data_IF_872956705371
#
_entry.id   IF_872956705371
#
_cell.length_a   1.000
_cell.length_b   1.000
_cell.length_c   1.000
_cell.angle_alpha   90.00
_cell.angle_beta   90.00
_cell.angle_gamma   90.00
#
_symmetry.space_group_name_H-M   'P 1'
#
loop_
_entity.id
_entity.type
_entity.pdbx_description
1 polymer ?
#
# COMPACT_ATOMS: atom_id res chain seq x y z
N UNK A 1 16.10 -21.11 6.38
CA UNK A 1 15.36 -20.92 7.67
C UNK A 1 14.18 -19.86 7.10
N UNK A 2 13.19 -20.02 7.53
CA UNK A 2 12.18 -19.00 7.20
C UNK A 2 12.89 -17.86 8.08
N UNK A 3 13.00 -16.32 7.96
CA UNK A 3 12.83 -15.21 8.58
C UNK A 3 12.26 -15.34 9.71
N UNK A 4 12.92 -15.55 10.79
CA UNK A 4 11.93 -15.24 12.27
C UNK A 4 11.61 -13.94 11.89
N UNK A 5 10.17 -13.64 11.81
CA UNK A 5 9.44 -12.59 12.04
C UNK A 5 9.25 -12.59 13.44
N UNK A 6 9.79 -10.79 13.58
CA UNK A 6 9.53 -10.47 15.21
C UNK A 6 8.60 -10.53 16.20
N UNK A 7 8.41 -10.52 17.20
CA UNK A 7 7.06 -10.87 18.05
C UNK A 7 7.36 -9.51 19.35
N UNK A 8 6.95 -8.72 18.99
CA UNK A 8 6.97 -7.26 20.39
C UNK A 8 5.41 -7.77 20.69
N UNK A 9 5.89 -7.90 22.30
CA UNK A 9 4.16 -7.59 23.30
C UNK A 9 3.50 -6.00 22.67
N UNK A 10 2.54 -6.30 23.00
CA UNK A 10 1.31 -4.84 22.99
C UNK A 10 2.16 -3.64 23.39
N UNK A 11 2.48 -4.26 24.83
CA UNK A 11 2.96 -3.18 25.98
C UNK A 11 4.34 -2.75 25.32
N UNK A 12 4.79 -2.98 24.52
CA UNK A 12 6.00 -2.81 23.95
C UNK A 12 6.00 -1.67 22.89
N UNK A 13 4.81 -2.39 21.99
CA UNK A 13 5.11 -1.37 20.63
C UNK A 13 4.95 -0.42 20.51
N UNK A 14 6.02 0.20 20.32
CA UNK A 14 5.84 1.59 19.66
C UNK A 14 5.85 1.62 17.75
N UNK A 15 4.76 1.75 17.50
CA UNK A 15 4.47 2.11 16.17
C UNK A 15 4.74 3.69 15.55
N UNK A 16 5.90 3.40 14.32
CA UNK A 16 6.52 4.70 13.60
C UNK A 16 5.61 4.51 11.72
N UNK A 17 4.93 5.22 11.85
CA UNK A 17 4.66 5.75 10.81
C UNK A 17 5.67 6.57 9.54
N UNK A 18 5.87 6.25 8.66
CA UNK A 18 6.24 6.48 7.68
C UNK A 18 6.26 6.20 6.00
N UNK A 19 6.68 7.39 5.43
CA UNK A 19 6.82 6.99 3.45
C UNK A 19 8.02 6.54 3.15
N UNK A 20 8.41 5.50 2.38
CA UNK A 20 8.95 4.89 2.03
C UNK A 20 9.90 6.27 1.01
N UNK A 21 9.61 6.92 0.12
CA UNK A 21 10.19 7.97 -0.62
C UNK A 21 10.27 8.59 0.80
N UNK A 22 9.27 9.97 1.14
CA UNK A 22 9.47 10.47 1.83
C UNK A 22 10.40 10.73 3.28
N UNK A 23 10.74 9.55 3.74
CA UNK A 23 11.74 9.51 4.76
C UNK A 23 12.91 9.71 4.46
N UNK A 24 13.49 8.75 3.49
CA UNK A 24 14.94 8.98 3.30
C UNK A 24 15.08 10.19 2.14
N UNK A 25 14.39 10.69 1.57
CA UNK A 25 14.44 11.69 0.38
C UNK A 25 15.73 12.66 0.57
N UNK A 26 15.93 13.10 1.78
CA UNK A 26 17.40 14.25 2.28
C UNK A 26 17.78 13.86 3.28
N UNK A 27 18.06 12.25 3.35
CA UNK A 27 19.23 11.60 4.80
C UNK A 27 20.29 11.87 4.17
N UNK A 28 20.91 12.76 4.84
CA UNK A 28 22.28 12.74 4.59
C UNK A 28 23.52 11.94 5.25
N UNK A 29 22.83 10.83 5.52
CA UNK A 29 23.51 9.18 6.33
C UNK A 29 23.64 8.73 5.00
N UNK A 30 22.68 8.66 3.62
CA UNK A 30 22.71 7.87 2.50
C UNK A 30 22.67 8.43 1.45
N UNK A 31 23.88 7.04 1.01
CA UNK A 31 24.10 7.56 -0.68
C UNK A 31 23.22 8.26 -1.40
N UNK A 32 23.18 9.20 -2.30
CA UNK A 32 22.19 9.73 -3.45
C UNK A 32 21.22 8.48 -3.89
N UNK A 33 21.96 7.89 -4.52
CA UNK A 33 21.54 6.70 -5.37
C UNK A 33 20.16 5.86 -4.31
N UNK A 34 20.35 5.71 -2.96
CA UNK A 34 19.58 4.73 -2.05
C UNK A 34 18.47 5.90 -1.44
N UNK A 35 18.76 7.08 -1.64
CA UNK A 35 17.50 8.53 -1.18
C UNK A 35 16.24 7.99 -1.53
N UNK A 36 15.88 7.75 -0.66
CA UNK A 36 13.87 7.62 -1.40
C UNK A 36 13.46 6.32 -1.87
N UNK A 37 14.14 5.60 -1.46
CA UNK A 37 14.06 3.97 -2.01
C UNK A 37 13.39 2.88 -1.33
N UNK A 38 13.42 1.41 -1.28
CA UNK A 38 12.78 0.62 -0.65
C UNK A 38 14.07 0.15 0.41
N UNK A 39 15.38 0.02 -0.48
CA UNK A 39 17.34 -0.12 0.09
C UNK A 39 17.60 1.05 1.05
N UNK A 40 16.98 2.30 0.58
CA UNK A 40 17.51 3.99 1.30
C UNK A 40 17.09 3.04 2.99
N UNK A 41 15.50 2.51 2.66
CA UNK A 41 15.83 2.25 4.36
C UNK A 41 15.64 1.16 4.76
N UNK A 42 16.24 0.02 4.47
CA UNK A 42 17.01 -0.97 4.33
C UNK A 42 18.11 -0.78 4.63
N UNK A 43 18.75 0.59 4.25
CA UNK A 43 20.42 0.62 5.14
C UNK A 43 20.26 0.28 6.44
N UNK A 44 21.78 0.26 6.96
CA UNK A 44 21.44 0.23 8.19
C UNK A 44 21.98 1.22 9.01
N UNK A 45 22.59 2.77 8.38
CA UNK A 45 22.47 3.69 9.42
C UNK A 45 20.89 4.11 9.16
N UNK A 46 19.57 4.28 8.40
CA UNK A 46 18.27 4.46 8.58
C UNK A 46 17.76 3.00 9.56
N UNK A 47 18.51 1.87 9.56
CA UNK A 47 17.56 0.71 10.34
C UNK A 47 18.08 1.37 12.05
N UNK A 48 19.35 1.57 12.47
CA UNK A 48 19.98 2.20 13.42
C UNK A 48 19.07 3.91 13.79
N UNK A 49 18.88 4.52 13.21
CA UNK A 49 18.28 5.61 13.34
C UNK A 49 17.08 5.30 14.38
N UNK A 50 16.26 4.36 13.42
CA UNK A 50 14.99 3.89 14.07
C UNK A 50 15.00 3.11 15.68
N UNK A 51 16.22 2.25 15.39
CA UNK A 51 16.15 1.73 16.62
C UNK A 51 16.73 2.39 17.85
N UNK A 52 17.62 3.65 17.55
CA UNK A 52 18.00 4.81 18.35
C UNK A 52 16.56 5.46 18.85
N UNK A 53 15.59 6.01 17.86
CA UNK A 53 14.40 6.01 18.52
C UNK A 53 13.51 5.58 19.39
N UNK A 54 13.40 4.61 19.13
CA UNK A 54 12.92 3.48 20.39
C UNK A 54 11.73 2.35 19.58
N UNK A 55 11.63 2.43 18.17
CA UNK A 55 10.73 2.05 17.46
C UNK A 55 10.82 0.51 17.58
N UNK A 56 9.56 -0.15 17.29
CA UNK A 56 9.55 -1.40 17.83
C UNK A 56 8.28 -1.96 16.03
N UNK A 57 7.51 -1.17 15.66
CA UNK A 57 6.97 -1.52 14.34
C UNK A 57 7.10 -0.11 13.87
N UNK A 58 7.20 -0.61 12.29
CA UNK A 58 7.52 0.20 11.22
C UNK A 58 6.07 0.06 10.30
N UNK A 59 5.11 1.23 10.14
CA UNK A 59 4.18 1.33 9.63
C UNK A 59 4.29 2.03 8.05
N UNK A 60 4.39 1.26 7.22
CA UNK A 60 4.17 1.81 5.40
C UNK A 60 3.51 2.30 5.36
N UNK A 61 3.32 3.91 4.81
CA UNK A 61 1.98 3.89 4.00
C UNK A 61 2.24 3.62 2.50
N UNK A 62 0.61 3.83 2.05
CA UNK A 62 0.71 2.75 1.05
C UNK A 62 2.30 2.24 0.31
N UNK A 63 2.16 1.81 -0.43
CA UNK A 63 3.25 0.46 -1.10
C UNK A 63 2.80 -0.21 -2.13
N UNK A 64 1.44 -0.34 -2.27
CA UNK A 64 0.68 -0.87 -3.80
C UNK A 64 0.88 -0.13 -4.61
N UNK A 65 1.82 -0.87 -5.90
CA UNK A 65 1.13 -0.40 -7.36
C UNK A 65 0.40 1.37 -7.26
N UNK A 66 0.57 2.40 -7.75
CA UNK A 66 -0.37 3.19 -7.36
C UNK A 66 -0.55 3.93 -9.20
N UNK A 67 -2.14 4.78 -9.63
CA UNK A 67 -1.90 5.43 -10.24
C UNK A 67 -1.95 7.10 -10.03
N UNK A 68 -1.79 8.03 -10.64
CA UNK A 68 -2.24 8.93 -10.12
C UNK A 68 -3.45 10.01 -10.50
N UNK A 69 -4.31 10.46 -10.01
CA UNK A 69 -5.42 10.92 -10.26
C UNK A 69 -5.25 11.81 -11.70
N UNK A 70 -6.45 11.50 -12.91
CA UNK A 70 -6.37 12.76 -13.31
C UNK A 70 -5.95 14.45 -13.19
N UNK A 71 -6.49 14.96 -12.26
CA UNK A 71 -6.38 15.89 -11.73
C UNK A 71 -5.38 16.57 -11.47
N UNK A 72 -4.88 15.51 -10.69
CA UNK A 72 -3.11 15.62 -10.54
C UNK A 72 -2.26 15.62 -11.58
N UNK A 73 -2.31 14.87 -12.34
CA UNK A 73 -1.61 14.71 -13.84
C UNK A 73 -2.00 16.03 -14.78
N UNK A 74 -3.09 16.61 -14.94
CA UNK A 74 -3.62 18.19 -15.71
C UNK A 74 -2.39 19.23 -15.00
N UNK A 75 -2.24 18.58 -13.41
CA UNK A 75 -1.16 19.59 -13.09
C UNK A 75 0.13 19.35 -13.11
N UNK A 76 0.92 18.82 -13.01
CA UNK A 76 1.99 17.98 -13.64
C UNK A 76 2.60 17.73 -11.76
N UNK A 77 1.36 17.15 -11.36
CA UNK A 77 1.67 16.91 -10.22
C UNK A 77 1.30 14.98 -9.76
N UNK A 78 1.83 14.16 -8.95
CA UNK A 78 2.02 12.82 -8.47
C UNK A 78 0.78 12.61 -7.16
N UNK A 79 0.52 11.62 -7.54
CA UNK A 79 -0.37 10.82 -5.95
C UNK A 79 0.85 10.60 -5.05
N UNK A 80 1.38 11.20 -3.88
CA UNK A 80 2.68 11.32 -3.34
C UNK A 80 2.44 10.44 -2.24
N UNK A 81 1.05 10.18 -1.28
CA UNK A 81 0.84 8.91 -0.32
C UNK A 81 0.58 7.80 -0.61
N UNK A 82 -0.13 7.51 -1.84
CA UNK A 82 -0.09 6.13 -2.33
C UNK A 82 -1.52 5.68 -2.30
N UNK A 83 -2.41 6.93 -1.67
CA UNK A 83 -3.77 6.10 -1.64
C UNK A 83 -4.80 6.08 -2.80
N UNK A 84 -4.31 5.62 -3.75
CA UNK A 84 -4.52 5.38 -5.36
C UNK A 84 -4.27 4.20 -5.91
N UNK A 85 -4.65 3.29 -5.27
CA UNK A 85 -4.27 2.08 -5.89
C UNK A 85 -4.47 1.40 -7.22
N UNK A 86 -4.07 1.04 -7.83
CA UNK A 86 -3.68 0.28 -9.44
C UNK A 86 -3.60 -0.99 -8.79
N UNK A 87 -2.56 -1.19 -8.61
CA UNK A 87 -1.94 -2.71 -8.55
C UNK A 87 -1.90 -3.79 -7.06
N UNK A 88 -2.68 -4.01 -6.62
CA UNK A 88 -2.84 -5.13 -5.49
C UNK A 88 -2.20 -6.09 -4.92
N UNK A 89 -1.37 -6.54 -6.26
CA UNK A 89 -0.66 -7.83 -5.85
C UNK A 89 1.22 -7.63 -6.16
N UNK A 90 1.33 -5.84 -6.85
CA UNK A 90 2.68 -5.16 -7.20
C UNK A 90 3.00 -4.09 -6.00
N UNK A 91 4.02 -4.10 -5.77
CA UNK A 91 4.56 -3.04 -5.25
C UNK A 91 5.07 -2.07 -6.46
N UNK A 92 5.26 -0.47 -5.68
CA UNK A 92 5.31 0.92 -6.16
C UNK A 92 6.40 1.12 -6.64
N UNK A 93 6.66 0.88 -8.29
CA UNK A 93 7.86 0.45 -8.52
C UNK A 93 8.84 1.86 -8.91
N UNK A 94 7.97 3.02 -8.51
CA UNK A 94 9.01 4.85 -8.31
C UNK A 94 10.02 4.43 -6.94
N UNK A 95 9.23 4.16 -5.76
CA UNK A 95 10.06 3.59 -4.19
C UNK A 95 11.36 2.77 -4.96
N UNK A 96 11.51 2.10 -5.66
CA UNK A 96 12.52 0.72 -6.17
C UNK A 96 13.66 1.89 -6.69
N UNK A 97 14.68 1.43 -6.03
CA UNK A 97 16.17 2.08 -6.94
C UNK A 97 16.26 2.05 -8.38
N UNK A 98 16.47 2.97 -9.06
CA UNK A 98 17.03 2.90 -10.45
C UNK A 98 17.44 1.71 -11.07
N UNK A 99 18.21 1.24 -10.81
CA UNK A 99 18.91 -0.07 -11.05
C UNK A 99 17.43 -1.34 -11.07
N UNK A 100 16.85 -1.32 -9.91
CA UNK A 100 15.92 -2.49 -9.93
C UNK A 100 14.90 -2.11 -11.12
N UNK A 101 14.38 -0.66 -10.90
CA UNK A 101 13.24 -0.71 -12.31
C UNK A 101 13.56 -0.95 -13.64
N UNK A 102 15.32 -0.69 -13.98
CA UNK A 102 15.45 -1.08 -15.18
C UNK A 102 16.09 -2.56 -15.44
N UNK A 103 15.99 -3.50 -13.83
CA UNK A 103 15.96 -4.86 -14.41
C UNK A 103 14.60 -5.37 -14.09
N UNK A 104 13.28 -4.42 -13.95
CA UNK A 104 12.10 -5.28 -13.92
C UNK A 104 11.31 -5.30 -13.12
N UNK A 105 10.33 -6.01 -13.15
CA UNK A 105 9.43 -6.09 -11.93
C UNK A 105 9.94 -6.84 -10.86
N UNK A 106 10.02 -8.17 -11.36
CA UNK A 106 10.96 -9.07 -10.04
C UNK A 106 12.08 -8.52 -9.39
N UNK A 107 12.92 -7.37 -9.78
CA UNK A 107 13.86 -6.67 -9.16
C UNK A 107 13.68 -5.71 -8.10
N UNK A 108 11.99 -4.75 -8.86
CA UNK A 108 11.43 -4.27 -7.57
C UNK A 108 10.58 -4.91 -6.31
N UNK A 109 10.01 -6.38 -6.78
CA UNK A 109 9.63 -6.84 -5.86
C UNK A 109 10.64 -7.80 -4.57
N UNK A 110 11.74 -7.87 -5.42
CA UNK A 110 12.67 -8.43 -4.50
C UNK A 110 13.56 -7.79 -3.24
N UNK A 111 13.49 -6.14 -3.97
CA UNK A 111 13.98 -4.79 -3.14
C UNK A 111 13.07 -4.51 -1.95
N UNK A 112 11.79 -5.18 -1.86
CA UNK A 112 10.73 -5.00 -1.09
C UNK A 112 11.00 -5.78 0.07
N UNK A 113 11.11 -7.82 -0.74
CA UNK A 113 11.56 -8.40 0.36
C UNK A 113 13.12 -8.14 0.71
N UNK A 114 13.99 -7.93 0.52
CA UNK A 114 15.36 -6.96 1.09
C UNK A 114 14.99 -6.60 1.96
N UNK A 115 14.32 -5.26 1.71
CA UNK A 115 13.91 -4.79 2.91
C UNK A 115 13.26 -4.98 4.22
N UNK A 116 11.74 -5.46 3.87
CA UNK A 116 11.32 -6.32 5.26
C UNK A 116 12.42 -7.33 5.46
N UNK A 117 12.58 -7.93 5.04
CA UNK A 117 13.87 -9.09 5.73
C UNK A 117 15.31 -8.20 6.46
N UNK A 118 15.51 -7.18 6.10
CA UNK A 118 16.61 -6.48 6.98
C UNK A 118 15.86 -5.33 8.36
N UNK A 119 14.50 -4.84 7.68
CA UNK A 119 13.71 -4.60 8.91
C UNK A 119 13.40 -5.85 10.22
N UNK A 120 13.23 -7.23 9.74
CA UNK A 120 12.88 -8.13 10.80
C UNK A 120 14.68 -8.34 11.46
N UNK A 121 15.57 -8.91 10.37
CA UNK A 121 17.15 -8.83 11.02
C UNK A 121 17.48 -7.82 12.23
N UNK A 122 16.47 -6.10 12.11
CA UNK A 122 16.40 -5.05 13.14
C UNK A 122 16.32 -5.10 14.27
N UNK A 123 14.98 -6.42 14.27
CA UNK A 123 14.02 -6.45 15.11
C UNK A 123 12.49 -5.49 15.06
N UNK A 124 12.32 -5.19 13.87
CA UNK A 124 11.14 -4.34 13.27
C UNK A 124 10.17 -5.22 13.08
N UNK A 125 8.81 -4.87 13.69
CA UNK A 125 7.61 -5.87 13.27
C UNK A 125 7.35 -4.45 11.62
N UNK A 126 6.79 -5.64 10.43
CA UNK A 126 6.42 -4.03 9.48
C UNK A 126 4.97 -4.31 9.24
N UNK A 127 4.02 -3.41 9.24
CA UNK A 127 2.90 -2.93 9.38
C UNK A 127 2.51 -2.16 7.80
N UNK A 128 1.46 -2.27 6.75
CA UNK A 128 1.57 -1.98 5.72
C UNK A 128 0.48 -1.44 5.96
N UNK A 129 0.31 -0.09 5.14
CA UNK A 129 -1.13 0.81 4.78
C UNK A 129 -1.82 0.39 3.88
N UNK A 130 -3.25 -0.09 3.94
CA UNK A 130 -3.57 -0.81 2.58
C UNK A 130 -5.06 0.15 2.19
N UNK A 131 -5.29 0.19 0.62
CA UNK A 131 -6.74 0.48 0.67
C UNK A 131 -7.10 -0.09 0.09
N UNK A 132 -8.63 -1.00 0.36
CA UNK A 132 -9.18 -1.55 -0.05
C UNK A 132 -10.59 -1.13 -0.63
N UNK A 133 -10.66 0.17 0.03
CA UNK A 133 -12.17 0.92 -0.15
C UNK A 133 -12.34 1.46 -0.88
N UNK A 134 -11.45 1.73 -1.79
CA UNK A 134 -11.37 2.51 -3.52
C UNK A 134 -10.68 1.83 -4.45
N UNK A 135 -10.30 2.41 -5.72
CA UNK A 135 -9.54 2.18 -6.84
C UNK A 135 -9.03 3.62 -7.21
N UNK A 136 -8.18 3.84 -8.01
CA UNK A 136 -7.64 4.87 -8.93
C UNK A 136 -8.26 5.10 -9.83
N UNK A 137 -9.64 4.47 -10.33
CA UNK A 137 -10.44 4.82 -11.74
C UNK A 137 -11.08 6.12 -11.31
N UNK A 138 -11.01 6.14 -10.05
CA UNK A 138 -12.03 7.58 -9.31
C UNK A 138 -13.43 7.51 -9.76
N UNK A 139 -14.29 8.66 -9.96
CA UNK A 139 -15.49 8.88 -10.50
C UNK A 139 -15.82 8.56 -11.70
N UNK A 140 -17.09 8.59 -12.60
CA UNK A 140 -17.55 8.19 -13.64
C UNK A 140 -16.66 8.56 -14.70
N UNK A 141 -15.76 9.91 -14.73
CA UNK A 141 -15.23 10.28 -15.58
C UNK A 141 -13.68 10.20 -15.69
N UNK A 142 -13.31 9.05 -14.60
CA UNK A 142 -12.18 8.49 -14.56
C UNK A 142 -11.71 7.50 -15.25
N UNK A 143 -10.22 6.91 -15.32
CA UNK A 143 -10.28 6.21 -16.69
C UNK A 143 -10.65 4.91 -16.39
N UNK A 144 -10.60 3.65 -17.08
CA UNK A 144 -11.28 2.45 -17.14
C UNK A 144 -9.14 1.56 -17.26
N UNK A 145 -9.13 1.54 -15.96
CA UNK A 145 -7.59 0.74 -15.80
C UNK A 145 -7.78 -0.51 -14.63
N UNK A 146 -8.29 -0.31 -14.18
CA UNK A 146 -8.69 -1.44 -13.19
C UNK A 146 -9.37 -2.21 -13.21
N UNK A 147 -10.77 -2.72 -12.08
CA UNK A 147 -11.53 -3.41 -11.84
C UNK A 147 -12.70 -3.36 -13.01
N UNK A 148 -12.87 -2.22 -13.01
CA UNK A 148 -13.86 -1.04 -13.53
C UNK A 148 -14.17 -1.99 -15.64
N UNK A 149 -13.05 -2.43 -16.37
CA UNK A 149 -12.46 -3.11 -17.54
C UNK A 149 -12.67 -3.89 -17.39
N UNK A 150 -12.68 -5.14 -16.10
CA UNK A 150 -12.78 -6.24 -15.92
C UNK A 150 -14.71 -6.66 -15.48
N UNK A 151 -15.47 -6.34 -14.70
CA UNK A 151 -16.81 -6.37 -14.48
C UNK A 151 -16.68 -5.61 -13.36
N UNK A 152 -17.18 -4.28 -14.01
CA UNK A 152 -17.79 -2.94 -13.19
C UNK A 152 -18.97 -2.85 -12.24
N UNK A 153 -19.94 -3.93 -12.73
CA UNK A 153 -20.78 -4.40 -12.00
C UNK A 153 -20.62 -5.19 -10.66
N UNK A 154 -19.26 -6.05 -10.62
CA UNK A 154 -19.15 -7.09 -9.98
C UNK A 154 -18.28 -6.19 -8.95
N UNK A 155 -17.87 -5.22 -9.14
CA UNK A 155 -16.42 -5.04 -8.08
C UNK A 155 -16.74 -3.82 -7.55
N UNK A 156 -17.98 -2.82 -8.53
CA UNK A 156 -18.06 -1.61 -7.64
C UNK A 156 -19.43 -1.43 -7.39
N UNK A 157 -19.69 -0.87 -5.65
CA UNK A 157 -20.87 -0.42 -5.10
C UNK A 157 -21.44 0.39 -6.24
N UNK A 158 -23.07 0.14 -6.29
CA UNK A 158 -24.26 1.51 -7.07
C UNK A 158 -25.28 1.73 -6.08
N UNK A 159 -25.42 2.48 -6.71
CA UNK A 159 -26.82 3.36 -6.11
C UNK A 159 -28.09 2.25 -6.22
N UNK A 160 -29.18 2.49 -5.47
CA UNK A 160 -30.48 1.21 -5.68
C UNK A 160 -31.45 1.99 -6.23
N UNK A 161 -30.87 3.73 -7.21
CA UNK A 161 -31.91 4.15 -7.51
C UNK A 161 -31.84 3.79 -9.01
N UNK A 162 -30.08 4.01 -9.39
CA UNK A 162 -29.62 4.15 -10.41
C UNK A 162 -28.62 3.01 -11.03
N UNK A 163 -28.96 2.05 -11.02
CA UNK A 163 -27.43 0.81 -11.41
C UNK A 163 -25.97 1.60 -12.08
N UNK A 164 -26.58 2.38 -13.14
CA UNK A 164 -25.50 3.14 -14.20
C UNK A 164 -24.50 3.79 -12.62
N UNK A 165 -24.85 4.20 -11.63
CA UNK A 165 -24.79 5.47 -10.92
C UNK A 165 -23.82 5.22 -9.81
N UNK A 166 -22.22 5.08 -9.95
CA UNK A 166 -21.51 4.71 -8.51
C UNK A 166 -22.28 5.33 -7.20
N UNK A 167 -21.74 4.43 -6.33
CA UNK A 167 -22.42 4.86 -4.73
C UNK A 167 -20.79 5.09 -3.70
N UNK A 168 -20.43 6.31 -3.68
CA UNK A 168 -19.19 6.85 -3.29
C UNK A 168 -19.32 7.07 -2.04
N UNK A 169 -18.48 6.64 -0.75
CA UNK A 169 -18.68 6.42 0.31
C UNK A 169 -17.32 6.75 1.38
N UNK A 170 -15.98 7.13 -0.14
CA UNK A 170 -14.63 7.20 0.60
C UNK A 170 -14.38 9.00 -0.03
N UNK A 171 -15.18 9.58 -0.81
CA UNK A 171 -14.51 10.82 -1.31
C UNK A 171 -13.97 10.73 -2.53
N UNK A 172 -13.41 9.49 -2.82
CA UNK A 172 -12.82 9.25 -4.45
C UNK A 172 -12.95 9.18 -5.39
N UNK A 173 -14.94 9.11 -5.05
CA UNK A 173 -15.30 8.40 -6.79
C UNK A 173 -16.19 7.55 -6.64
N UNK A 174 -15.49 6.54 -6.29
CA UNK A 174 -16.04 5.28 -6.28
C UNK A 174 -15.90 4.49 -4.79
N UNK A 175 -16.25 3.01 -4.63
CA UNK A 175 -16.37 2.22 -3.49
C UNK A 175 -16.65 0.86 -4.19
N UNK A 176 -15.72 -0.26 -3.50
CA UNK A 176 -15.53 -1.19 -3.92
C UNK A 176 -16.80 -2.01 -3.09
N UNK A 177 -17.53 -3.23 -3.75
CA UNK A 177 -18.16 -4.25 -3.19
C UNK A 177 -18.07 -4.92 -2.70
N UNK A 178 -18.04 -5.26 -1.05
CA UNK A 178 -17.29 -6.38 -0.44
C UNK A 178 -18.86 -6.84 0.22
N UNK A 179 -19.64 -6.55 -0.55
CA UNK A 179 -20.79 -7.78 -0.39
C UNK A 179 -21.00 -8.65 -1.41
N UNK A 180 -20.19 -8.28 -2.35
CA UNK A 180 -19.55 -9.48 -3.31
C UNK A 180 -18.66 -9.98 -3.39
N UNK A 181 -18.80 -11.59 -3.01
CA UNK A 181 -17.51 -12.67 -2.94
C UNK A 181 -16.02 -12.62 -3.45
N UNK A 182 -16.47 -11.79 -4.73
CA UNK A 182 -15.32 -11.77 -5.50
C UNK A 182 -14.10 -10.73 -5.32
N UNK A 183 -15.02 -9.95 -4.97
CA UNK A 183 -14.52 -8.56 -4.35
C UNK A 183 -13.64 -9.10 -2.58
N UNK A 184 -14.23 -9.87 -2.32
CA UNK A 184 -13.62 -10.01 -0.91
C UNK A 184 -12.40 -10.99 -0.59
N UNK A 185 -12.77 -12.09 -1.91
CA UNK A 185 -11.87 -12.95 -2.05
C UNK A 185 -10.26 -12.54 -2.63
N UNK A 186 -10.23 -11.77 -3.65
CA UNK A 186 -9.26 -10.98 -4.24
C UNK A 186 -8.53 -9.98 -3.11
N UNK A 187 -9.09 -9.78 -2.29
CA UNK A 187 -8.87 -9.13 -1.37
C UNK A 187 -8.27 -9.26 -0.53
N UNK A 188 -8.42 -10.65 0.37
CA UNK A 188 -7.83 -12.23 1.30
C UNK A 188 -6.81 -12.20 0.31
N UNK A 189 -6.22 -12.28 -0.50
CA UNK A 189 -5.65 -13.03 -1.54
C UNK A 189 -4.88 -12.20 -1.75
N UNK A 190 -4.76 -10.85 -2.00
CA UNK A 190 -3.97 -9.67 -1.80
C UNK A 190 -3.05 -9.52 -0.55
N UNK A 191 -3.87 -9.59 0.92
CA UNK A 191 -3.17 -9.94 2.35
C UNK A 191 -2.30 -11.09 2.16
N UNK A 192 -3.11 -12.01 1.60
CA UNK A 192 -2.34 -13.33 1.97
C UNK A 192 -0.84 -13.34 1.07
N UNK A 193 -1.00 -12.57 -0.30
CA UNK A 193 0.07 -12.33 -0.83
C UNK A 193 1.44 -11.64 -0.16
N UNK A 194 1.18 -10.47 0.52
CA UNK A 194 1.57 -9.59 1.13
C UNK A 194 2.46 -10.21 2.24
N UNK A 195 1.35 -10.81 3.49
CA UNK A 195 2.11 -11.71 4.47
C UNK A 195 2.86 -12.37 3.87
N UNK A 196 2.49 -13.48 3.21
CA UNK A 196 3.48 -14.78 2.85
C UNK A 196 4.58 -14.60 2.14
N UNK A 197 4.08 -13.67 0.82
CA UNK A 197 5.07 -13.52 0.04
C UNK A 197 6.59 -12.85 -0.19
N UNK A 198 6.04 -11.65 0.52
CA UNK A 198 6.41 -10.61 0.67
C UNK A 198 7.01 -10.17 2.43
N UNK A 199 6.55 -10.81 3.14
CA UNK A 199 6.50 -10.93 4.88
C UNK A 199 6.29 -9.73 5.46
N UNK A 200 5.31 -9.01 5.53
CA UNK A 200 4.55 -8.00 6.14
C UNK A 200 3.71 -8.77 7.15
N UNK A 201 3.95 -7.90 8.29
CA UNK A 201 3.40 -8.64 9.69
C UNK A 201 2.29 -8.38 10.01
N UNK A 202 1.57 -7.43 9.54
CA UNK A 202 0.62 -6.47 10.21
C UNK A 202 -0.22 -5.80 9.30
N UNK A 203 -1.08 -5.28 9.26
CA UNK A 203 -2.16 -4.27 7.95
C UNK A 203 -3.15 -3.34 8.74
N UNK A 204 -2.55 -1.97 8.65
CA UNK A 204 -3.58 -0.75 8.73
C UNK A 204 -4.81 -0.52 7.39
N UNK A 205 -6.11 -0.72 7.67
CA UNK A 205 -6.96 -0.69 6.87
C UNK A 205 -7.35 1.03 6.58
N UNK A 206 -6.79 1.41 5.17
CA UNK A 206 -7.51 2.66 5.32
C UNK A 206 -9.26 2.55 5.06
N UNK A 207 -9.89 3.87 5.67
CA UNK A 207 -11.33 4.15 6.13
C UNK A 207 -12.31 2.61 5.93
N UNK A 208 -11.93 1.73 7.45
CA UNK A 208 -11.99 0.63 7.65
C UNK A 208 -13.35 -0.11 7.52
N UNK A 209 -14.15 1.54 7.99
CA UNK A 209 -15.66 1.83 8.10
C UNK A 209 -16.16 1.77 7.07
N UNK A 210 -15.75 1.53 5.56
CA UNK A 210 -16.82 1.33 4.46
C UNK A 210 -16.73 0.01 3.94
N UNK A 211 -15.55 -0.85 4.28
CA UNK A 211 -15.58 -2.09 4.15
C UNK A 211 -16.61 -3.17 4.93
N UNK A 212 -16.98 -2.71 6.21
CA UNK A 212 -18.13 -3.18 7.21
C UNK A 212 -19.78 -2.88 6.51
N UNK A 213 -19.60 -1.94 5.54
CA UNK A 213 -21.04 -1.44 5.60
C UNK A 213 -22.08 -2.21 4.29
N UNK A 214 -22.91 -3.17 5.13
CA UNK A 214 -24.00 -3.67 3.99
C UNK A 214 -24.91 -2.63 3.91
N UNK A 215 -25.45 -2.98 2.39
CA UNK A 215 -26.63 -2.42 2.46
C UNK A 215 -26.50 -0.85 2.36
N UNK A 216 -25.41 -0.23 2.47
CA UNK A 216 -25.47 1.24 3.01
C UNK A 216 -25.28 1.31 4.50
N UNK A 217 -25.75 0.81 5.00
CA UNK A 217 -25.56 0.80 7.05
C UNK A 217 -24.25 0.27 7.71
N UNK A 218 -23.87 0.55 8.34
CA UNK A 218 -23.10 -0.12 9.24
C UNK A 218 -23.95 -1.35 10.22
N UNK A 219 -23.14 -2.36 9.72
CA UNK A 219 -23.45 -3.57 10.74
C UNK A 219 -22.51 -3.74 11.94
#
# INVERSE_FOLDING_TARGET
>A
GEPSHPHVPWSKTVIYELHVKGFTANAPWLPPELRGTYAGLAHPATLSYLQDLGVTSIELLPIQAKQSELFLQERNRTNYWGYSTLGYFAPEASYATKQAQEAGAGAVRQEVIDMVRAMHEAGFEVIMDVVYNHTCESGPEGPTICWRGLDNLAYYRRTKDKVSRLYDTTGCGNSLDFTNTHVTTFAVDSLRYWAKRIGIDGFRFDLAATLARLDGEFT
#
